data_IF_448558124463
#
_entry.id   IF_448558124463
#
_cell.length_a   1.000
_cell.length_b   1.000
_cell.length_c   1.000
_cell.angle_alpha   90.00
_cell.angle_beta   90.00
_cell.angle_gamma   90.00
#
_symmetry.space_group_name_H-M   'P 1'
#
loop_
_entity.id
_entity.type
_entity.pdbx_description
1 polymer ?
#
# COMPACT_ATOMS: atom_id res chain seq x y z
N UNK A 1 16.86 -10.18 1.80
CA UNK A 1 17.35 -9.06 1.54
C UNK A 1 16.75 -8.32 0.67
N UNK A 2 16.50 -7.15 0.47
CA UNK A 2 15.64 -5.65 -0.51
C UNK A 2 14.37 -6.64 -1.69
N UNK A 3 13.27 -6.13 -1.31
CA UNK A 3 12.48 -4.54 -1.91
C UNK A 3 13.04 -3.05 -1.18
N UNK A 4 12.94 -2.01 -1.51
CA UNK A 4 12.96 -0.97 -1.26
C UNK A 4 11.41 -0.52 -2.34
N UNK A 5 10.86 0.46 -1.80
CA UNK A 5 9.69 1.31 -2.44
C UNK A 5 10.17 2.84 -2.55
N UNK A 6 10.39 3.10 -3.30
CA UNK A 6 9.96 4.80 -3.72
C UNK A 6 8.48 4.88 -4.43
N UNK A 7 7.70 5.78 -4.42
CA UNK A 7 6.81 6.40 -4.77
C UNK A 7 6.70 7.10 -5.19
N UNK A 8 5.84 7.57 -6.62
CA UNK A 8 6.37 8.56 -7.36
C UNK A 8 4.85 9.53 -7.26
N UNK A 9 4.81 10.64 -7.96
CA UNK A 9 3.81 11.58 -7.17
C UNK A 9 2.97 11.08 -6.92
N UNK A 10 1.93 11.53 -5.79
CA UNK A 10 0.28 11.48 -5.81
C UNK A 10 -0.06 12.54 -6.88
N UNK A 11 -1.43 12.33 -7.63
CA UNK A 11 -2.05 12.96 -8.38
C UNK A 11 -3.26 13.72 -7.32
N UNK A 12 -3.05 13.54 -6.16
CA UNK A 12 -4.22 14.12 -5.37
C UNK A 12 -3.77 13.81 -3.57
N UNK A 13 -3.85 14.85 -2.75
CA UNK A 13 -3.33 14.88 -1.60
C UNK A 13 -3.57 13.93 -0.51
N UNK A 14 -2.33 12.79 -0.41
CA UNK A 14 -2.48 11.49 0.10
C UNK A 14 -1.63 11.24 1.36
N UNK A 15 -1.78 11.09 2.64
CA UNK A 15 -1.24 10.47 3.99
C UNK A 15 -0.42 9.34 3.76
N UNK A 16 1.05 9.55 3.94
CA UNK A 16 1.21 8.36 4.03
C UNK A 16 1.93 8.10 5.99
N UNK A 17 1.69 7.25 6.21
CA UNK A 17 2.66 6.67 7.52
C UNK A 17 3.21 5.79 7.70
N UNK A 18 4.74 6.02 7.74
CA UNK A 18 5.77 5.25 7.98
C UNK A 18 6.66 4.96 9.07
N UNK A 19 6.56 4.11 9.82
CA UNK A 19 7.20 3.75 11.31
C UNK A 19 6.28 4.52 12.02
N UNK A 20 5.42 4.89 11.82
CA UNK A 20 4.82 5.90 12.81
C UNK A 20 4.71 7.22 12.67
N UNK A 21 5.78 7.74 11.83
CA UNK A 21 5.44 9.09 11.11
C UNK A 21 4.64 9.45 9.81
N UNK A 22 3.77 10.50 10.10
CA UNK A 22 2.47 10.81 9.39
C UNK A 22 3.37 11.67 8.22
N UNK A 23 3.12 11.79 6.70
CA UNK A 23 3.36 12.53 6.01
C UNK A 23 2.35 13.07 5.06
N UNK A 24 2.13 13.91 5.03
CA UNK A 24 0.83 14.06 3.75
C UNK A 24 1.72 14.46 2.05
N UNK A 25 1.45 13.60 1.26
CA UNK A 25 2.44 13.73 -0.33
C UNK A 25 1.67 14.76 -1.38
N UNK A 26 2.17 15.60 -1.39
CA UNK A 26 1.73 16.36 -2.73
C UNK A 26 2.26 15.93 -3.83
N UNK A 27 1.44 16.86 -5.21
CA UNK A 27 1.90 16.49 -6.84
C UNK A 27 3.32 16.70 -6.65
N UNK A 28 4.32 15.65 -7.50
CA UNK A 28 5.43 15.44 -7.33
C UNK A 28 6.37 15.52 -6.77
N UNK A 29 6.05 15.16 -4.87
CA UNK A 29 6.66 14.36 -3.78
C UNK A 29 6.92 13.17 -4.18
N UNK A 30 8.03 12.42 -3.14
CA UNK A 30 8.13 11.41 -3.12
C UNK A 30 8.25 10.61 -1.80
N UNK A 31 7.93 9.19 -1.50
CA UNK A 31 8.28 9.01 0.19
C UNK A 31 9.42 7.60 -0.23
N UNK A 32 9.73 7.18 0.21
CA UNK A 32 10.89 6.36 0.61
C UNK A 32 10.49 5.38 1.71
N UNK A 33 10.20 4.05 1.48
CA UNK A 33 9.88 3.17 2.22
C UNK A 33 10.92 2.25 3.04
N UNK A 34 11.71 2.55 4.37
CA UNK A 34 12.46 1.51 4.47
C UNK A 34 12.37 0.09 4.25
N UNK A 35 13.11 -1.12 4.46
CA UNK A 35 12.84 -2.36 4.89
C UNK A 35 12.27 -2.90 6.15
N UNK A 36 11.20 -3.66 6.58
CA UNK A 36 10.59 -4.45 7.71
C UNK A 36 10.22 -3.29 8.62
N UNK A 37 10.18 -1.98 7.49
CA UNK A 37 8.96 -1.26 8.51
C UNK A 37 7.48 -0.82 8.28
N UNK A 38 6.31 -1.11 8.92
CA UNK A 38 5.22 -0.98 9.16
C UNK A 38 5.08 0.64 8.39
N UNK A 39 4.19 0.16 7.35
CA UNK A 39 3.93 1.57 6.60
C UNK A 39 2.05 1.10 5.84
N UNK A 40 1.89 2.48 5.69
CA UNK A 40 0.14 2.46 4.91
C UNK A 40 -0.03 3.84 4.51
N UNK A 41 -0.97 3.87 3.50
CA UNK A 41 -0.99 5.13 2.92
C UNK A 41 -2.96 5.20 3.86
N UNK A 42 -3.82 6.68 3.61
CA UNK A 42 -4.92 6.74 3.73
C UNK A 42 -5.32 7.94 2.47
N UNK A 43 -6.36 7.68 1.86
CA UNK A 43 -6.66 8.38 0.94
C UNK A 43 -7.70 9.49 1.90
N UNK A 44 -7.54 10.71 2.44
CA UNK A 44 -8.66 11.43 3.34
C UNK A 44 -9.58 12.91 2.46
N UNK A 45 -9.13 12.75 0.64
CA UNK A 45 -10.05 13.94 0.08
C UNK A 45 -11.32 12.84 -0.17
N UNK A 46 -12.11 13.21 -0.79
CA UNK A 46 -13.17 13.04 -1.98
C UNK A 46 -13.05 12.87 -3.25
N UNK A 47 -11.94 12.75 -3.62
CA UNK A 47 -11.41 12.50 -4.90
C UNK A 47 -10.41 10.98 -5.02
N UNK A 48 -10.72 9.93 -5.98
CA UNK A 48 -9.91 9.03 -5.94
C UNK A 48 -8.23 9.48 -6.19
N UNK A 49 -7.22 8.95 -5.05
CA UNK A 49 -6.02 9.55 -4.92
C UNK A 49 -5.18 8.47 -5.85
N UNK A 50 -4.54 8.68 -7.13
CA UNK A 50 -3.27 8.01 -7.80
C UNK A 50 -1.82 8.40 -7.69
N UNK A 51 -1.30 7.10 -7.39
CA UNK A 51 0.35 6.90 -6.88
C UNK A 51 0.83 6.01 -7.86
N UNK A 52 2.46 5.85 -8.10
CA UNK A 52 3.44 4.74 -8.58
C UNK A 52 3.58 4.76 -7.72
N UNK A 53 4.18 2.96 -7.21
CA UNK A 53 4.70 2.37 -6.72
C UNK A 53 6.15 1.55 -7.33
N UNK A 54 6.85 1.91 -6.92
CA UNK A 54 7.80 0.96 -7.66
C UNK A 54 8.70 0.15 -6.29
N UNK A 55 8.66 -0.65 -6.67
CA UNK A 55 9.38 -2.01 -5.73
C UNK A 55 10.74 -3.05 -6.19
N UNK A 56 11.54 -2.87 -5.69
CA UNK A 56 12.63 -3.52 -5.91
C UNK A 56 13.46 -4.25 -4.83
N UNK A 57 13.40 -5.63 -5.28
CA UNK A 57 13.56 -6.04 -6.86
C UNK A 57 11.55 -6.55 -6.31
N UNK A 58 11.34 -6.69 -8.04
CA UNK A 58 10.02 -6.39 -7.73
C UNK A 58 9.06 -7.84 -7.27
N UNK A 59 9.34 -8.36 -6.13
CA UNK A 59 8.83 -9.57 -5.61
C UNK A 59 7.14 -9.29 -5.78
N UNK A 60 6.53 -8.47 -5.34
CA UNK A 60 5.57 -7.80 -5.51
C UNK A 60 4.54 -7.09 -6.79
N UNK A 61 4.51 -8.77 -7.29
CA UNK A 61 4.11 -8.25 -8.77
C UNK A 61 2.59 -8.40 -8.90
N UNK A 62 1.84 -7.85 -10.29
CA UNK A 62 0.35 -7.24 -10.78
C UNK A 62 -0.62 -8.40 -9.99
N UNK A 63 0.39 -9.41 -9.45
CA UNK A 63 -0.88 -10.90 -9.26
C UNK A 63 -1.64 -10.49 -8.05
N UNK A 64 -0.70 -9.70 -6.85
CA UNK A 64 -1.31 -9.41 -5.70
C UNK A 64 -2.10 -8.51 -5.63
N UNK A 65 -2.51 -7.37 -6.28
CA UNK A 65 -3.34 -6.54 -6.72
C UNK A 65 -4.69 -7.11 -7.52
N UNK A 66 -4.27 -8.71 -8.46
CA UNK A 66 -5.32 -9.10 -9.17
C UNK A 66 -6.09 -9.85 -7.95
N UNK A 67 -5.54 -11.22 -7.40
CA UNK A 67 -5.82 -11.65 -6.19
C UNK A 67 -7.09 -10.46 -4.88
N UNK A 68 -5.90 -9.50 -4.64
CA UNK A 68 -7.08 -8.48 -3.68
C UNK A 68 -8.15 -7.74 -4.24
N UNK A 69 -8.25 -7.50 -5.71
CA UNK A 69 -9.57 -7.31 -6.50
C UNK A 69 -10.53 -8.26 -6.25
N UNK A 70 -9.99 -9.36 -6.33
CA UNK A 70 -11.30 -10.58 -6.49
C UNK A 70 -11.61 -10.73 -5.05
N UNK A 71 -10.89 -11.04 -3.93
CA UNK A 71 -11.57 -10.06 -2.73
C UNK A 71 -12.41 -9.21 -2.65
N UNK A 72 -12.29 -8.02 -2.79
CA UNK A 72 -12.72 -6.79 -2.94
C UNK A 72 -14.63 -6.58 -3.91
N UNK A 73 -13.93 -7.80 -4.53
CA UNK A 73 -15.07 -7.34 -5.58
C UNK A 73 -17.05 -7.74 -5.62
N UNK A 74 -16.87 -8.15 -3.93
CA UNK A 74 -18.21 -8.40 -3.01
C UNK A 74 -19.00 -6.97 -3.18
N UNK A 75 -20.24 -7.02 -2.45
CA UNK A 75 -21.17 -6.04 -1.49
C UNK A 75 -20.79 -5.78 -0.70
N UNK A 76 -19.93 -5.10 0.58
CA UNK A 76 -19.80 -4.93 1.30
C UNK A 76 -18.36 -4.80 2.17
N UNK A 77 -18.52 -4.70 3.13
CA UNK A 77 -16.81 -4.23 3.94
C UNK A 77 -15.83 -5.61 3.38
N UNK A 78 -14.66 -4.67 3.21
CA UNK A 78 -13.84 -5.81 3.12
C UNK A 78 -13.05 -6.80 3.55
N UNK A 79 -13.33 -8.28 3.51
CA UNK A 79 -12.64 -9.81 4.43
C UNK A 79 -11.35 -9.19 4.59
N UNK A 80 -10.77 -8.64 5.77
CA UNK A 80 -9.94 -8.01 6.40
C UNK A 80 -9.05 -9.82 6.79
N UNK A 81 -9.80 -10.87 6.73
CA UNK A 81 -9.03 -12.21 7.07
C UNK A 81 -8.46 -12.60 5.99
N UNK A 82 -9.16 -12.52 4.18
CA UNK A 82 -9.14 -13.07 3.38
C UNK A 82 -7.99 -12.35 2.86
N UNK A 83 -8.41 -11.11 2.76
CA UNK A 83 -6.95 -10.06 2.57
C UNK A 83 -5.43 -9.80 3.45
N UNK A 84 -5.57 -10.50 4.14
CA UNK A 84 -4.36 -10.76 5.14
C UNK A 84 -4.20 -12.49 4.64
N UNK A 85 -4.67 -12.98 4.51
CA UNK A 85 -4.27 -14.25 3.57
C UNK A 85 -3.44 -13.83 2.39
N UNK A 86 -4.23 -13.62 1.41
CA UNK A 86 -3.79 -12.91 -0.10
C UNK A 86 -2.35 -12.22 0.23
N UNK A 87 -2.20 -11.22 1.25
CA UNK A 87 -0.59 -10.74 1.54
C UNK A 87 0.37 -11.92 1.88
N UNK A 88 -0.07 -12.88 2.61
CA UNK A 88 0.41 -13.81 3.24
C UNK A 88 0.75 -14.62 2.26
N UNK A 89 0.38 -14.88 1.12
CA UNK A 89 0.46 -15.90 0.04
C UNK A 89 1.79 -15.47 -1.14
N UNK A 90 1.15 -13.89 -1.00
CA UNK A 90 2.20 -12.79 -2.15
C UNK A 90 3.64 -12.94 -0.93
N UNK A 91 4.04 -13.26 0.57
CA UNK A 91 4.81 -13.06 0.83
C UNK A 91 5.20 -11.29 1.71
N UNK A 92 4.12 -10.76 2.34
CA UNK A 92 3.68 -9.75 2.73
C UNK A 92 3.51 -10.27 3.95
N UNK A 93 3.68 -9.64 5.35
CA UNK A 93 3.40 -9.37 6.66
C UNK A 93 2.59 -8.35 6.56
N UNK A 94 1.10 -8.61 6.74
CA UNK A 94 0.42 -7.38 7.38
C UNK A 94 0.75 -6.64 9.04
N UNK A 95 0.22 -5.45 8.83
CA UNK A 95 0.59 -4.78 10.27
C UNK A 95 -0.78 -5.80 11.47
N UNK A 96 0.26 -5.89 12.39
CA UNK A 96 -1.02 -6.05 13.86
C UNK A 96 -2.21 -4.69 13.77
N UNK A 97 -3.32 -5.50 13.75
CA UNK A 97 -4.71 -4.59 13.94
C UNK A 97 -4.18 -3.62 15.53
N UNK A 98 -5.02 -2.59 14.76
CA UNK A 98 -5.20 -0.95 15.64
C UNK A 98 -5.54 -0.94 16.88
#
# INVERSE_FOLDING_TARGET
>A
GSHHSCLTPPLDGITFTVGGARTDLNPGAARFIPRRVIHGFNNGGDVDARFLAVISPGLLGSGYFRDIADVLAGDGPPDVQMIGEVMRRHGLTPAPPA
#
